data_IF_149670021197
#
_entry.id   IF_149670021197
#
_cell.length_a   1.000
_cell.length_b   1.000
_cell.length_c   1.000
_cell.angle_alpha   90.00
_cell.angle_beta   90.00
_cell.angle_gamma   90.00
#
_symmetry.space_group_name_H-M   'P 1'
#
loop_
_entity.id
_entity.type
_entity.pdbx_description
1 polymer ?
#
# COMPACT_ATOMS: atom_id res chain seq x y z
N UNK A 1 -76.17 9.80 -38.90
CA UNK A 1 -75.35 8.84 -40.17
C UNK A 1 -74.14 9.42 -40.07
N UNK A 2 -72.75 8.88 -40.10
CA UNK A 2 -72.58 7.51 -39.43
C UNK A 2 -71.02 7.33 -39.74
N UNK A 3 -70.36 6.72 -38.94
CA UNK A 3 -68.68 6.39 -39.28
C UNK A 3 -67.73 7.44 -39.55
N UNK A 4 -66.75 7.31 -39.61
CA UNK A 4 -65.88 6.57 -38.96
C UNK A 4 -64.34 7.06 -38.67
N UNK A 5 -63.49 6.95 -37.82
CA UNK A 5 -62.52 6.12 -37.39
C UNK A 5 -61.58 6.43 -38.08
N UNK A 6 -60.42 6.24 -36.88
CA UNK A 6 -58.93 5.14 -37.51
C UNK A 6 -57.86 6.99 -37.68
N UNK A 7 -57.05 7.38 -37.12
CA UNK A 7 -55.99 5.95 -36.09
C UNK A 7 -54.37 6.67 -36.79
N UNK A 8 -53.51 6.64 -36.14
CA UNK A 8 -51.78 6.61 -36.18
C UNK A 8 -51.20 7.68 -36.69
N UNK A 9 -50.12 7.97 -36.12
CA UNK A 9 -49.20 7.51 -35.32
C UNK A 9 -48.28 8.53 -34.78
N UNK A 10 -47.96 8.83 -33.76
CA UNK A 10 -46.89 9.29 -33.13
C UNK A 10 -45.58 8.61 -33.31
N UNK A 11 -44.10 9.65 -33.41
CA UNK A 11 -43.07 9.35 -33.66
C UNK A 11 -42.72 8.69 -34.55
N UNK A 12 -42.03 9.62 -35.52
CA UNK A 12 -40.48 8.99 -36.75
C UNK A 12 -39.18 9.85 -35.72
N UNK A 13 -38.99 9.11 -34.86
CA UNK A 13 -37.58 9.19 -34.74
C UNK A 13 -36.67 8.22 -34.90
N UNK A 14 -35.73 8.65 -36.17
CA UNK A 14 -34.86 8.05 -37.10
C UNK A 14 -33.64 7.72 -35.56
N UNK A 15 -33.96 6.42 -35.10
CA UNK A 15 -32.68 5.88 -34.52
C UNK A 15 -31.98 5.20 -35.35
N UNK A 16 -30.57 6.13 -35.63
CA UNK A 16 -29.38 6.25 -36.22
C UNK A 16 -28.69 5.35 -35.31
N UNK A 17 -28.77 4.08 -35.29
CA UNK A 17 -27.85 3.03 -34.85
C UNK A 17 -26.84 3.18 -35.52
N UNK A 18 -26.01 4.39 -35.16
CA UNK A 18 -24.25 4.21 -35.73
C UNK A 18 -23.88 2.53 -35.02
N UNK A 19 -23.80 1.30 -35.73
CA UNK A 19 -22.94 0.42 -35.22
C UNK A 19 -21.45 0.11 -35.66
N UNK A 20 -20.90 1.35 -34.95
CA UNK A 20 -19.43 1.92 -35.33
C UNK A 20 -18.75 -0.02 -34.84
N UNK A 21 -18.45 -0.99 -35.88
CA UNK A 21 -17.81 -2.43 -35.62
C UNK A 21 -16.73 -1.72 -35.23
N UNK A 22 -15.89 -1.25 -34.74
CA UNK A 22 -14.50 -0.78 -35.04
C UNK A 22 -13.92 -1.46 -33.43
N UNK A 23 -13.91 -2.99 -33.77
CA UNK A 23 -12.60 -3.97 -32.75
C UNK A 23 -13.10 -3.53 -31.10
N UNK A 24 -13.82 -4.48 -30.77
CA UNK A 24 -13.87 -4.88 -29.43
C UNK A 24 -13.08 -5.43 -28.89
N UNK A 25 -11.40 -4.31 -28.80
CA UNK A 25 -10.73 -4.96 -28.08
C UNK A 25 -11.05 -4.96 -26.46
N UNK A 26 -10.82 -5.66 -25.64
CA UNK A 26 -11.53 -5.47 -24.16
C UNK A 26 -10.46 -4.03 -23.90
N UNK A 27 -11.36 -3.14 -22.74
CA UNK A 27 -10.21 -2.07 -22.60
C UNK A 27 -9.11 -2.59 -21.91
N UNK A 28 -8.09 -2.97 -22.17
CA UNK A 28 -6.80 -2.65 -21.12
C UNK A 28 -6.89 -2.16 -19.82
N UNK A 29 -7.98 -3.59 -18.97
CA UNK A 29 -7.78 -2.96 -17.08
C UNK A 29 -7.03 -1.87 -17.14
N UNK A 30 -6.96 -1.10 -16.82
CA UNK A 30 -5.91 0.13 -16.06
C UNK A 30 -5.13 -0.29 -15.01
N UNK A 31 -4.51 -0.28 -14.61
CA UNK A 31 -4.17 -0.87 -13.51
C UNK A 31 -4.31 0.10 -12.19
N UNK A 32 -5.11 -0.26 -11.48
CA UNK A 32 -5.63 0.41 -10.61
C UNK A 32 -4.16 0.26 -9.24
N UNK A 33 -3.60 1.73 -9.70
CA UNK A 33 -2.68 2.02 -8.54
C UNK A 33 -3.13 2.24 -7.30
N UNK A 34 -2.54 1.83 -6.41
CA UNK A 34 -3.07 1.92 -4.74
C UNK A 34 -2.52 3.35 -4.17
N UNK A 35 -1.19 4.05 -4.95
CA UNK A 35 -0.90 5.05 -4.51
C UNK A 35 -1.22 6.12 -5.32
N UNK A 36 -1.60 7.49 -5.44
CA UNK A 36 -1.18 8.42 -6.36
C UNK A 36 -0.03 9.67 -5.96
N UNK A 37 0.28 10.43 -7.10
CA UNK A 37 1.40 11.07 -6.84
C UNK A 37 0.81 12.18 -6.52
N UNK A 38 1.74 13.03 -5.91
CA UNK A 38 1.76 14.61 -5.33
C UNK A 38 0.32 15.62 -5.82
N UNK A 39 0.49 15.74 -7.26
CA UNK A 39 0.14 16.50 -8.19
C UNK A 39 -1.41 15.77 -8.42
N UNK A 40 -1.39 14.63 -8.44
CA UNK A 40 -2.75 13.89 -8.85
C UNK A 40 -3.61 14.15 -7.59
N UNK A 41 -3.02 13.33 -6.28
CA UNK A 41 -3.49 13.98 -4.54
C UNK A 41 -4.23 15.22 -4.96
N UNK A 42 -3.41 16.65 -4.74
CA UNK A 42 -4.12 17.88 -5.24
C UNK A 42 -5.01 18.09 -5.52
N UNK A 43 -4.96 18.01 -7.30
CA UNK A 43 -5.92 17.86 -8.35
C UNK A 43 -7.29 17.15 -8.16
N UNK A 44 -7.02 16.08 -7.06
CA UNK A 44 -8.11 14.83 -6.68
C UNK A 44 -8.82 13.99 -8.02
N UNK A 45 -7.30 13.76 -8.79
CA UNK A 45 -7.53 13.12 -10.40
C UNK A 45 -7.17 11.81 -10.13
N UNK A 46 -7.38 11.06 -11.32
CA UNK A 46 -7.63 9.24 -11.68
C UNK A 46 -5.51 9.53 -11.63
N UNK A 47 -4.80 8.61 -10.58
CA UNK A 47 -3.30 8.59 -11.30
C UNK A 47 -2.80 7.28 -11.71
N UNK A 48 -2.05 7.13 -12.89
CA UNK A 48 -1.66 5.54 -13.58
C UNK A 48 -0.57 5.20 -12.52
N UNK A 49 0.25 5.54 -12.00
CA UNK A 49 1.10 5.09 -11.14
C UNK A 49 2.52 4.80 -11.82
N UNK A 50 2.31 5.07 -13.15
CA UNK A 50 3.77 4.85 -13.65
C UNK A 50 4.84 5.17 -13.48
N UNK A 51 6.17 5.00 -12.75
CA UNK A 51 7.30 5.35 -12.86
C UNK A 51 8.44 5.70 -14.41
N UNK A 52 9.09 6.61 -14.44
CA UNK A 52 9.34 7.72 -13.19
C UNK A 52 8.42 8.67 -13.25
N UNK A 53 7.49 9.34 -13.62
CA UNK A 53 6.33 9.82 -14.03
C UNK A 53 4.90 9.29 -14.64
N UNK A 54 3.97 9.50 -13.54
CA UNK A 54 2.29 9.47 -14.14
C UNK A 54 1.77 10.07 -15.52
N UNK A 55 1.57 9.15 -16.76
CA UNK A 55 0.85 9.71 -17.76
C UNK A 55 0.41 11.22 -17.84
N UNK A 56 -0.07 11.31 -16.90
CA UNK A 56 -1.27 12.70 -16.19
C UNK A 56 0.30 14.19 -16.87
N UNK A 57 0.96 13.52 -15.34
CA UNK A 57 2.14 14.40 -15.37
C UNK A 57 2.94 14.57 -16.39
N UNK A 58 3.62 13.40 -17.04
CA UNK A 58 4.25 13.32 -18.22
C UNK A 58 3.28 14.10 -19.55
N UNK A 59 2.25 14.13 -19.66
CA UNK A 59 1.90 15.07 -20.37
C UNK A 59 1.58 16.52 -19.67
N UNK A 60 1.56 16.42 -18.94
CA UNK A 60 1.84 18.54 -18.52
C UNK A 60 2.88 18.84 -18.61
N UNK A 61 4.11 18.01 -19.02
CA UNK A 61 5.37 18.62 -18.84
C UNK A 61 5.86 18.66 -17.50
N UNK A 62 4.87 18.08 -16.12
CA UNK A 62 5.47 18.25 -14.99
C UNK A 62 6.09 16.97 -14.28
N UNK A 63 7.12 15.88 -15.46
CA UNK A 63 7.09 14.80 -15.46
C UNK A 63 8.32 14.68 -13.91
N UNK A 64 9.04 15.64 -14.31
CA UNK A 64 10.08 15.79 -13.12
C UNK A 64 9.89 16.34 -11.17
N UNK A 65 8.24 17.19 -11.42
CA UNK A 65 7.68 17.32 -9.83
C UNK A 65 6.75 16.17 -9.90
N UNK A 66 6.59 15.17 -10.09
CA UNK A 66 5.58 13.90 -10.15
C UNK A 66 6.50 12.96 -9.54
N UNK A 67 6.16 13.54 -7.70
CA UNK A 67 6.66 12.99 -6.47
C UNK A 67 5.25 12.16 -6.14
N UNK A 68 5.76 11.09 -5.57
CA UNK A 68 5.09 9.85 -4.71
C UNK A 68 5.45 10.44 -3.09
N UNK A 69 4.56 11.24 -2.35
CA UNK A 69 5.49 11.59 -0.85
C UNK A 69 4.79 10.45 0.03
N UNK A 70 6.57 9.95 0.68
CA UNK A 70 6.96 8.95 1.96
C UNK A 70 6.56 9.43 2.78
N UNK A 71 5.29 8.94 3.46
CA UNK A 71 4.63 8.71 4.71
C UNK A 71 3.90 10.06 5.43
N UNK A 72 2.53 9.55 5.57
CA UNK A 72 2.03 10.47 6.78
C UNK A 72 2.61 11.29 8.01
N UNK A 73 2.21 12.17 8.52
CA UNK A 73 2.81 12.51 9.74
C UNK A 73 1.99 11.92 11.14
N UNK A 74 1.11 11.16 10.61
CA UNK A 74 1.04 9.44 11.88
C UNK A 74 1.99 8.78 11.22
N UNK A 75 2.60 8.28 10.36
CA UNK A 75 3.67 7.42 9.93
C UNK A 75 5.08 8.06 10.64
N UNK A 76 5.08 9.04 10.33
CA UNK A 76 6.52 9.52 11.00
C UNK A 76 6.28 9.04 12.72
N UNK A 77 5.00 9.77 13.46
CA UNK A 77 5.01 9.85 14.71
C UNK A 77 5.18 8.22 15.43
N UNK A 78 4.45 7.34 14.51
CA UNK A 78 4.24 5.93 14.82
C UNK A 78 5.87 5.19 14.83
N UNK A 79 6.69 5.65 13.65
CA UNK A 79 8.30 5.41 13.77
C UNK A 79 9.02 5.49 15.09
N UNK A 80 8.58 7.07 15.24
CA UNK A 80 9.58 7.30 16.16
C UNK A 80 8.77 7.10 17.89
N UNK A 81 7.69 6.28 17.37
CA UNK A 81 7.36 5.68 19.20
C UNK A 81 8.00 4.02 18.80
N UNK A 82 7.90 3.27 17.66
CA UNK A 82 8.71 2.08 17.51
C UNK A 82 10.11 2.75 18.08
N UNK A 83 10.95 3.43 17.45
CA UNK A 83 12.14 3.47 17.64
C UNK A 83 13.02 3.53 19.36
N UNK A 84 11.56 4.54 19.60
CA UNK A 84 12.26 4.35 21.16
C UNK A 84 12.09 3.30 22.04
N UNK A 85 10.68 2.24 21.65
CA UNK A 85 10.48 1.19 22.30
C UNK A 85 11.57 -0.05 21.66
N UNK A 86 12.47 0.30 20.83
CA UNK A 86 13.21 -0.32 20.52
C UNK A 86 14.63 -0.16 21.30
N UNK A 87 15.23 1.05 21.34
CA UNK A 87 15.41 1.56 22.29
C UNK A 87 15.63 0.36 23.86
N UNK A 88 14.20 1.18 24.49
CA UNK A 88 14.13 0.39 26.17
C UNK A 88 14.25 -1.29 26.19
N UNK A 89 14.17 -1.83 24.85
CA UNK A 89 14.01 -2.97 24.69
C UNK A 89 15.04 -3.61 24.72
N UNK A 90 16.37 -3.22 23.93
CA UNK A 90 17.37 -3.25 23.84
C UNK A 90 18.42 -2.99 24.67
N UNK A 91 18.68 -1.90 25.50
CA UNK A 91 18.77 -1.63 27.31
C UNK A 91 18.13 -2.68 27.92
N UNK A 92 17.14 -2.88 28.15
CA UNK A 92 16.51 -3.84 28.73
C UNK A 92 17.04 -5.65 28.79
N UNK A 93 17.10 -6.39 27.80
CA UNK A 93 17.84 -7.46 27.15
C UNK A 93 19.61 -6.96 27.37
N UNK A 94 20.48 -5.88 27.14
CA UNK A 94 21.79 -5.73 27.44
C UNK A 94 22.20 -5.96 29.37
N UNK A 95 20.97 -5.52 30.11
CA UNK A 95 20.92 -5.56 31.11
C UNK A 95 21.02 -6.22 31.53
N UNK A 96 19.87 -8.14 31.00
CA UNK A 96 19.69 -9.21 31.16
C UNK A 96 20.33 -10.16 30.50
N UNK A 97 21.65 -9.61 29.46
CA UNK A 97 23.04 -10.43 29.36
C UNK A 97 24.33 -10.40 30.15
N UNK A 98 24.11 -9.09 30.64
CA UNK A 98 25.35 -9.26 32.00
C UNK A 98 25.22 -10.23 32.94
N UNK A 99 23.92 -10.53 33.62
CA UNK A 99 23.88 -11.26 34.18
C UNK A 99 23.51 -12.85 34.27
N UNK A 100 23.68 -13.18 32.58
CA UNK A 100 23.67 -14.75 32.16
C UNK A 100 25.24 -14.56 31.65
N UNK A 101 26.18 -13.75 31.78
CA UNK A 101 27.85 -13.97 31.55
C UNK A 101 28.47 -14.60 32.94
N UNK A 102 27.45 -14.95 34.24
CA UNK A 102 28.15 -14.82 34.95
C UNK A 102 26.95 -16.13 36.23
N UNK A 103 27.49 -17.14 35.80
CA UNK A 103 27.02 -18.18 36.89
C UNK A 103 25.54 -18.71 36.68
N UNK A 104 25.69 -19.97 36.93
CA UNK A 104 24.76 -21.16 37.27
C UNK A 104 23.42 -20.91 36.25
N UNK A 105 23.16 -22.21 35.33
CA UNK A 105 22.08 -23.15 35.91
C UNK A 105 22.44 -24.46 34.57
N UNK A 106 22.89 -25.33 35.64
CA UNK A 106 22.71 -26.52 35.27
C UNK A 106 22.99 -27.81 36.69
N UNK A 107 22.12 -28.31 37.00
CA UNK A 107 21.58 -28.72 38.18
C UNK A 107 22.26 -29.73 38.83
N UNK A 108 22.65 -29.77 40.11
CA UNK A 108 22.71 -31.56 40.86
C UNK A 108 23.18 -32.71 40.11
N UNK A 109 24.76 -32.66 39.44
CA UNK A 109 25.11 -33.73 39.32
C UNK A 109 26.96 -33.47 39.39
N UNK A 110 27.64 -32.84 39.90
CA UNK A 110 28.89 -32.99 40.42
C UNK A 110 29.20 -32.63 42.16
N UNK A 111 28.60 -33.49 42.66
CA UNK A 111 29.17 -33.80 43.73
C UNK A 111 29.90 -35.36 43.93
N UNK A 112 31.24 -35.23 43.46
CA UNK A 112 31.63 -36.84 43.00
C UNK A 112 33.38 -36.59 42.70
N UNK A 113 33.89 -35.11 42.34
CA UNK A 113 35.26 -35.24 41.90
C UNK A 113 36.24 -34.18 42.81
N UNK A 114 36.03 -33.90 44.17
CA UNK A 114 37.29 -32.84 44.41
C UNK A 114 38.27 -33.76 45.72
N UNK A 115 37.65 -35.27 45.75
CA UNK A 115 38.23 -35.76 46.82
C UNK A 115 39.68 -36.53 46.47
N UNK A 116 40.28 -35.95 45.37
CA UNK A 116 42.02 -36.16 45.70
C UNK A 116 42.88 -35.58 45.42
N UNK A 117 43.46 -34.40 46.25
CA UNK A 117 44.45 -34.51 46.31
C UNK A 117 45.00 -33.56 48.06
N UNK A 118 45.27 -34.54 48.88
CA UNK A 118 46.10 -34.42 50.03
C UNK A 118 46.44 -35.62 50.76
N UNK A 119 47.84 -35.72 51.43
CA UNK A 119 48.83 -34.66 51.86
C UNK A 119 50.45 -34.70 51.16
#
# INVERSE_FOLDING_TARGET
>A
MSGTGDGAAYNSNPDIATHDSREHRPPVRRRKTRLACNNCREHKTRCDGRTPACSRCANRGLGQSCIYEKGSLRTQRYVLTLEDRVRELQRSNQRGSHRRSSGDIYPGLISQLTCLCRP
#
